data_IF_667797196004
#
_entry.id   IF_667797196004
#
_cell.length_a   1.000
_cell.length_b   1.000
_cell.length_c   1.000
_cell.angle_alpha   90.00
_cell.angle_beta   90.00
_cell.angle_gamma   90.00
#
_symmetry.space_group_name_H-M   'P 1'
#
loop_
_entity.id
_entity.type
_entity.pdbx_description
1 polymer ?
#
# COMPACT_ATOMS: atom_id res chain seq x y z
N UNK A 1 -5.36 19.53 14.38
CA UNK A 1 -4.81 18.33 15.16
C UNK A 1 -3.63 17.95 14.57
N UNK A 2 -3.37 17.08 13.93
CA UNK A 2 -2.00 16.43 12.83
C UNK A 2 -1.03 17.07 13.26
N UNK A 3 -0.99 18.98 12.67
CA UNK A 3 0.15 19.46 13.09
C UNK A 3 0.25 19.80 14.40
N UNK A 4 0.03 19.50 15.58
CA UNK A 4 0.04 20.08 16.81
C UNK A 4 0.40 18.78 17.54
N UNK A 5 -0.30 17.55 16.76
CA UNK A 5 0.58 16.63 17.41
C UNK A 5 2.11 16.20 16.96
N UNK A 6 2.60 16.30 15.63
CA UNK A 6 3.72 16.32 15.09
C UNK A 6 4.44 17.21 16.21
N UNK A 7 4.44 18.33 16.36
CA UNK A 7 4.97 19.58 16.98
C UNK A 7 5.52 18.53 18.69
N UNK A 8 4.32 18.48 18.94
CA UNK A 8 4.76 17.50 20.63
C UNK A 8 5.59 16.42 20.33
N UNK A 9 5.42 15.62 19.20
CA UNK A 9 6.06 14.34 19.48
C UNK A 9 7.77 14.58 18.71
N UNK A 10 8.07 15.56 18.28
CA UNK A 10 9.09 16.02 17.86
C UNK A 10 9.85 17.18 19.40
N UNK A 11 9.56 17.55 20.37
CA UNK A 11 9.85 17.78 21.18
C UNK A 11 11.14 16.95 22.00
N UNK A 12 12.68 17.40 21.85
CA UNK A 12 13.56 17.35 21.29
C UNK A 12 14.15 16.39 20.96
N UNK A 13 13.85 15.96 20.08
CA UNK A 13 14.52 15.31 18.46
C UNK A 13 15.49 16.58 18.12
N UNK A 14 16.85 15.40 18.09
CA UNK A 14 18.03 16.10 17.62
C UNK A 14 17.90 16.54 16.34
N UNK A 15 17.37 15.26 15.44
CA UNK A 15 17.22 15.57 13.91
C UNK A 15 15.64 15.77 13.46
N UNK A 16 14.66 16.17 12.59
CA UNK A 16 13.59 15.96 12.23
C UNK A 16 13.93 14.98 10.48
N UNK A 17 13.25 14.40 10.17
CA UNK A 17 13.13 13.52 8.59
C UNK A 17 11.82 13.35 8.35
N UNK A 18 11.62 14.19 6.79
CA UNK A 18 10.43 13.29 6.83
C UNK A 18 10.78 12.96 5.10
N UNK A 19 10.04 11.70 5.23
CA UNK A 19 10.09 10.70 4.33
C UNK A 19 8.80 11.22 3.22
N UNK A 20 9.36 11.06 2.15
CA UNK A 20 8.31 11.55 1.14
C UNK A 20 8.79 10.66 -0.32
N UNK A 21 7.84 10.36 -1.12
CA UNK A 21 7.59 9.76 -2.57
C UNK A 21 8.00 10.48 -3.37
N UNK A 22 7.82 11.98 -2.99
CA UNK A 22 8.72 13.14 -4.00
C UNK A 22 9.94 13.38 -3.52
N UNK A 23 10.38 14.35 -4.47
CA UNK A 23 11.72 14.71 -3.75
C UNK A 23 10.98 16.49 -3.69
N UNK A 24 11.52 17.18 -2.54
CA UNK A 24 10.95 18.32 -1.80
C UNK A 24 12.27 18.61 -0.96
N UNK A 25 12.44 19.99 -0.71
CA UNK A 25 13.08 20.87 -0.47
C UNK A 25 12.75 21.07 0.55
N UNK A 26 14.15 21.05 1.82
CA UNK A 26 14.37 21.12 3.19
C UNK A 26 13.56 21.98 3.74
N UNK A 27 13.18 21.94 4.88
CA UNK A 27 12.27 22.99 5.22
C UNK A 27 13.63 23.74 6.81
N UNK A 28 14.37 24.29 6.23
CA UNK A 28 15.07 24.96 7.07
C UNK A 28 14.87 25.58 8.18
N UNK A 29 13.41 26.79 8.23
CA UNK A 29 12.73 27.37 9.13
C UNK A 29 12.53 25.79 10.57
N UNK A 30 11.97 25.25 9.83
CA UNK A 30 11.48 23.81 11.37
C UNK A 30 12.40 23.08 11.30
N UNK A 31 14.13 22.99 10.72
CA UNK A 31 15.26 22.11 10.38
C UNK A 31 14.55 20.31 10.43
N UNK A 32 13.49 20.50 8.98
CA UNK A 32 12.94 19.21 8.92
C UNK A 32 14.09 19.25 7.51
N UNK A 33 15.07 18.15 7.24
CA UNK A 33 14.88 17.09 6.22
C UNK A 33 14.16 16.48 5.28
N UNK A 34 14.06 16.56 4.09
CA UNK A 34 13.44 15.72 3.21
C UNK A 34 14.06 14.29 2.50
N UNK A 35 13.47 12.92 2.64
CA UNK A 35 14.57 12.30 2.28
C UNK A 35 13.20 10.84 2.19
N UNK A 36 14.87 10.24 0.80
CA UNK A 36 13.39 9.64 0.28
C UNK A 36 13.22 7.86 1.28
N UNK A 37 11.98 7.03 0.55
CA UNK A 37 11.35 6.16 1.58
C UNK A 37 12.79 5.41 2.15
N UNK A 38 12.49 4.75 3.32
CA UNK A 38 13.05 3.62 3.75
C UNK A 38 12.58 2.41 3.47
N UNK A 39 13.16 1.75 2.41
CA UNK A 39 13.04 0.33 2.18
C UNK A 39 13.64 -0.52 2.54
N UNK A 40 12.64 -1.77 3.03
CA UNK A 40 13.68 -3.05 3.34
C UNK A 40 14.44 -3.56 3.21
N UNK A 41 15.65 -4.33 3.43
CA UNK A 41 16.64 -5.43 2.67
C UNK A 41 15.77 -5.90 1.64
N UNK A 42 15.40 -6.68 2.14
CA UNK A 42 14.43 -7.77 1.37
C UNK A 42 13.62 -7.34 0.05
N UNK A 43 13.30 -5.65 0.00
CA UNK A 43 12.27 -5.40 -1.40
C UNK A 43 13.40 -5.50 -2.34
N UNK A 44 14.64 -4.96 -1.91
CA UNK A 44 15.87 -4.86 -2.57
C UNK A 44 16.49 -5.88 -3.39
N UNK A 45 16.64 -7.24 -2.55
CA UNK A 45 17.29 -7.89 -3.06
C UNK A 45 15.95 -9.68 -3.46
N UNK A 46 15.03 -9.24 -3.31
CA UNK A 46 13.44 -10.01 -4.11
C UNK A 46 13.47 -10.40 -5.41
N UNK A 47 13.66 -11.22 -5.69
CA UNK A 47 13.16 -11.54 -7.38
C UNK A 47 11.98 -11.11 -7.57
N UNK A 48 12.15 -10.02 -9.29
CA UNK A 48 10.27 -9.99 -9.37
C UNK A 48 10.51 -11.06 -10.48
N UNK A 49 9.04 -11.30 -10.81
CA UNK A 49 8.40 -12.08 -11.18
C UNK A 49 7.01 -12.03 -11.83
N UNK A 50 6.46 -12.19 -13.00
CA UNK A 50 5.22 -11.84 -13.38
C UNK A 50 4.33 -13.22 -13.57
N UNK A 51 3.55 -12.79 -12.00
CA UNK A 51 2.28 -13.47 -11.75
C UNK A 51 0.93 -13.09 -12.43
N UNK A 52 -0.10 -14.25 -12.54
CA UNK A 52 -1.73 -13.52 -13.23
C UNK A 52 -2.19 -13.15 -12.35
N UNK A 53 -2.21 -12.46 -11.34
CA UNK A 53 -3.01 -11.68 -10.01
C UNK A 53 -2.90 -10.44 -9.57
N UNK A 54 -3.74 -10.30 -8.65
CA UNK A 54 -3.62 -8.59 -8.40
C UNK A 54 -3.55 -9.05 -6.93
N UNK A 55 -2.80 -8.45 -5.83
CA UNK A 55 -2.61 -7.86 -4.87
C UNK A 55 -3.38 -6.63 -4.06
N UNK A 56 -3.59 -7.33 -2.81
CA UNK A 56 -3.78 -6.32 -2.24
C UNK A 56 -3.34 -6.40 -0.52
N UNK A 57 -3.89 -4.75 -0.01
CA UNK A 57 -3.33 -5.40 1.55
C UNK A 57 -4.78 -4.13 2.55
N UNK A 58 -5.43 -4.94 3.32
CA UNK A 58 -6.56 -4.15 3.91
C UNK A 58 -6.03 -3.63 5.42
N UNK A 59 -6.27 -2.44 6.09
CA UNK A 59 -5.66 -2.52 7.71
C UNK A 59 -6.93 -2.88 8.63
N UNK A 60 -8.42 -2.51 7.51
CA UNK A 60 -9.41 -2.76 8.51
C UNK A 60 -10.20 -3.63 7.49
N UNK A 61 -10.70 -4.20 8.61
CA UNK A 61 -11.33 -6.19 7.67
C UNK A 61 -13.24 -5.72 7.05
N UNK A 62 -13.15 -4.23 7.00
CA UNK A 62 -14.96 -3.90 6.77
C UNK A 62 -14.63 -3.79 4.93
N UNK A 63 -13.97 -3.51 4.31
CA UNK A 63 -12.99 -3.72 3.00
C UNK A 63 -12.98 -4.99 2.28
N UNK A 64 -12.70 -5.83 3.12
CA UNK A 64 -13.37 -7.66 2.59
C UNK A 64 -14.81 -7.54 1.83
N UNK A 65 -15.44 -7.57 2.57
CA UNK A 65 -16.84 -7.19 1.75
C UNK A 65 -17.03 -6.92 0.26
N UNK A 66 -16.15 -5.56 0.38
CA UNK A 66 -16.04 -4.86 -0.77
C UNK A 66 -15.26 -5.09 -1.95
N UNK A 67 -14.56 -6.16 -1.62
CA UNK A 67 -13.22 -6.96 -2.53
C UNK A 67 -14.58 -8.05 -3.06
N UNK A 68 -15.17 -8.62 -2.14
CA UNK A 68 -16.64 -9.97 -2.26
C UNK A 68 -17.34 -9.13 -3.42
N UNK A 69 -17.81 -8.38 -2.90
CA UNK A 69 -18.71 -7.95 -4.12
C UNK A 69 -17.76 -7.71 -5.35
N UNK A 70 -17.13 -7.14 -4.96
CA UNK A 70 -16.28 -6.41 -7.22
C UNK A 70 -16.29 -8.07 -7.46
N UNK A 71 -15.11 -8.98 -6.83
CA UNK A 71 -14.99 -10.33 -7.07
C UNK A 71 -16.16 -11.19 -7.56
N UNK A 72 -17.61 -11.19 -6.93
CA UNK A 72 -18.25 -11.96 -7.64
C UNK A 72 -18.91 -11.78 -8.91
N UNK A 73 -18.28 -10.39 -9.71
CA UNK A 73 -19.15 -9.94 -10.62
C UNK A 73 -17.76 -10.03 -11.80
N UNK A 74 -16.70 -10.62 -11.02
CA UNK A 74 -15.12 -10.90 -11.72
C UNK A 74 -14.45 -11.59 -11.69
N UNK A 75 -15.36 -13.28 -11.90
CA UNK A 75 -14.68 -14.79 -10.78
C UNK A 75 -13.48 -15.40 -11.42
N UNK A 76 -13.12 -14.55 -12.63
CA UNK A 76 -12.17 -15.38 -13.14
C UNK A 76 -10.87 -14.21 -13.10
N UNK A 77 -10.66 -13.19 -12.20
CA UNK A 77 -9.43 -12.58 -12.02
C UNK A 77 -9.29 -12.92 -10.89
N UNK A 78 -7.90 -13.15 -10.95
CA UNK A 78 -7.59 -14.00 -9.57
C UNK A 78 -6.97 -12.94 -8.36
N UNK A 79 -7.21 -12.86 -7.15
CA UNK A 79 -7.19 -11.77 -6.58
C UNK A 79 -6.30 -12.23 -5.02
N UNK A 80 -5.40 -11.61 -4.44
CA UNK A 80 -4.58 -12.38 -3.34
C UNK A 80 -5.11 -11.19 -2.01
N UNK A 81 -5.76 -10.67 -1.24
CA UNK A 81 -5.54 -9.86 -0.43
C UNK A 81 -4.92 -10.30 0.86
N UNK A 82 -4.02 -9.56 1.14
CA UNK A 82 -3.71 -9.52 3.08
C UNK A 82 -4.49 -9.16 3.94
N UNK A 83 -5.12 -9.06 4.87
CA UNK A 83 -5.43 -8.41 6.11
C UNK A 83 -4.56 -8.83 7.87
N UNK A 84 -4.32 -7.63 8.66
CA UNK A 84 -4.17 -7.99 9.90
C UNK A 84 -5.25 -8.31 10.59
N UNK A 85 -5.46 -10.05 10.60
CA UNK A 85 -6.55 -10.35 11.74
C UNK A 85 -5.83 -11.42 12.24
N UNK A 86 -5.62 -11.25 13.32
CA UNK A 86 -4.55 -12.39 14.15
C UNK A 86 -5.51 -13.89 14.28
N UNK A 87 -6.62 -13.92 14.34
CA UNK A 87 -7.66 -14.62 14.70
C UNK A 87 -7.84 -15.60 13.05
N UNK A 88 -7.67 -14.65 12.41
CA UNK A 88 -7.88 -15.90 10.85
C UNK A 88 -6.83 -16.80 10.78
N UNK A 89 -7.52 -17.91 9.86
CA UNK A 89 -6.49 -18.57 9.24
C UNK A 89 -5.30 -18.20 8.73
N UNK A 90 -4.36 -18.84 8.22
CA UNK A 90 -3.25 -18.38 7.82
C UNK A 90 -3.48 -18.27 6.14
N UNK A 91 -4.43 -18.69 5.53
CA UNK A 91 -5.32 -19.02 4.45
C UNK A 91 -6.54 -19.03 4.25
N UNK A 92 -7.55 -17.75 3.99
CA UNK A 92 -8.83 -18.19 3.52
C UNK A 92 -9.24 -18.14 2.46
N UNK A 93 -9.68 -19.50 1.43
CA UNK A 93 -9.58 -19.48 -0.32
C UNK A 93 -11.22 -19.21 -0.02
N UNK A 94 -12.15 -18.36 -0.57
CA UNK A 94 -13.10 -17.94 -1.01
C UNK A 94 -13.75 -19.12 -2.20
N UNK A 95 -12.55 -18.49 -3.17
CA UNK A 95 -13.03 -19.84 -4.15
C UNK A 95 -11.26 -19.85 -4.80
N UNK A 96 -11.48 -20.18 -6.02
CA UNK A 96 -10.18 -20.31 -6.46
C UNK A 96 -9.56 -19.45 -7.01
N UNK A 97 -10.27 -18.03 -6.99
CA UNK A 97 -9.69 -17.11 -7.77
C UNK A 97 -9.51 -16.08 -6.70
N UNK A 98 -10.29 -15.92 -5.50
CA UNK A 98 -9.97 -15.28 -4.31
C UNK A 98 -9.80 -15.70 -3.39
N UNK A 99 -8.11 -15.49 -2.73
CA UNK A 99 -8.14 -16.07 -1.35
C UNK A 99 -7.23 -14.52 -0.39
N UNK A 100 -7.80 -14.71 0.96
CA UNK A 100 -7.76 -13.99 2.11
C UNK A 100 -6.03 -14.92 2.24
N UNK A 101 -5.13 -13.46 3.28
CA UNK A 101 -4.09 -14.17 3.71
C UNK A 101 -3.52 -13.68 4.82
N UNK A 102 -3.57 -14.10 5.89
CA UNK A 102 -3.05 -13.64 7.61
C UNK A 102 -1.90 -12.56 6.78
N UNK A 103 -1.48 -11.56 7.76
CA UNK A 103 -0.11 -11.01 7.09
C UNK A 103 1.00 -11.58 7.64
N UNK A 104 2.10 -12.00 6.59
CA UNK A 104 3.39 -12.68 6.89
C UNK A 104 4.46 -11.71 6.32
N UNK A 105 5.31 -11.32 6.50
CA UNK A 105 6.18 -10.33 5.98
C UNK A 105 6.64 -11.18 4.83
N UNK A 106 7.12 -12.47 4.62
CA UNK A 106 8.00 -13.06 4.07
C UNK A 106 7.33 -13.42 2.43
N UNK A 107 6.00 -13.53 2.94
CA UNK A 107 5.17 -14.21 1.84
C UNK A 107 4.71 -12.77 1.01
N UNK A 108 4.03 -11.86 2.03
CA UNK A 108 3.87 -10.35 1.57
C UNK A 108 4.74 -10.33 0.70
N UNK A 109 5.58 -9.56 1.04
CA UNK A 109 6.88 -9.50 0.02
C UNK A 109 6.66 -10.46 -1.78
N UNK A 110 6.93 -11.75 -1.14
CA UNK A 110 6.96 -12.57 -2.45
C UNK A 110 5.79 -12.28 -3.42
N UNK A 111 4.57 -12.35 -3.01
CA UNK A 111 3.38 -12.03 -3.44
C UNK A 111 3.69 -10.50 -4.39
N UNK A 112 4.16 -9.47 -3.54
CA UNK A 112 4.23 -8.44 -4.18
C UNK A 112 4.84 -8.25 -5.31
N UNK A 113 5.98 -9.00 -5.58
CA UNK A 113 7.17 -9.20 -5.92
C UNK A 113 6.50 -9.68 -7.63
N UNK A 114 5.61 -10.69 -7.54
CA UNK A 114 4.71 -11.58 -8.37
C UNK A 114 3.43 -10.70 -8.95
N UNK A 115 3.02 -9.73 -8.13
CA UNK A 115 1.43 -9.51 -8.89
C UNK A 115 1.82 -8.54 -9.97
N UNK A 116 0.98 -8.28 -10.93
CA UNK A 116 0.57 -7.44 -12.34
C UNK A 116 0.04 -5.68 -11.14
N UNK A 117 -0.53 -5.72 -10.17
CA UNK A 117 -1.07 -4.83 -9.47
C UNK A 117 -1.12 -4.50 -8.06
N UNK A 118 -0.83 -3.35 -7.33
CA UNK A 118 -1.84 -3.84 -6.00
C UNK A 118 -2.51 -2.59 -5.25
N UNK A 119 -3.59 -3.05 -4.49
CA UNK A 119 -4.51 -2.40 -4.14
C UNK A 119 -4.35 -2.16 -2.55
N UNK A 120 -4.28 -1.37 -1.94
CA UNK A 120 -3.85 -0.65 -0.43
C UNK A 120 -4.49 0.09 -0.24
N UNK A 121 -4.71 0.25 1.97
CA UNK A 121 -5.53 1.18 2.21
C UNK A 121 -4.43 2.50 2.46
N UNK A 122 -3.22 2.26 1.52
CA UNK A 122 -2.53 3.64 1.72
C UNK A 122 -1.36 3.75 2.58
N UNK A 123 -1.07 2.70 3.43
CA UNK A 123 0.34 2.75 4.07
C UNK A 123 1.55 3.14 3.54
N UNK A 124 2.16 4.02 3.88
CA UNK A 124 3.33 4.87 3.17
C UNK A 124 4.86 3.35 3.06
N UNK A 125 5.06 2.59 3.70
CA UNK A 125 5.61 1.71 3.32
C UNK A 125 5.53 0.76 2.52
N UNK A 126 4.25 0.37 2.25
CA UNK A 126 3.71 -0.99 1.62
C UNK A 126 3.33 -0.15 0.15
N UNK A 127 3.17 0.94 0.28
CA UNK A 127 3.67 1.95 -1.10
C UNK A 127 4.59 1.78 -1.72
N UNK A 128 5.42 2.70 -1.25
CA UNK A 128 6.89 2.84 -1.70
C UNK A 128 7.53 1.58 -2.31
N UNK A 129 7.53 0.12 -1.19
CA UNK A 129 7.47 -1.34 -1.94
C UNK A 129 7.39 -1.02 -2.97
N UNK A 130 6.18 -1.36 -3.26
CA UNK A 130 5.47 -1.66 -4.42
C UNK A 130 5.66 -1.02 -5.88
N UNK A 131 6.17 0.17 -5.12
CA UNK A 131 6.64 1.82 -6.29
C UNK A 131 8.24 1.14 -6.71
N UNK A 132 8.31 0.67 -5.82
CA UNK A 132 10.24 0.25 -5.63
C UNK A 132 9.93 -0.75 -7.04
N UNK A 133 9.15 -2.11 -6.67
CA UNK A 133 9.21 -3.31 -7.47
C UNK A 133 8.11 -2.26 -8.51
N UNK A 134 8.15 -1.78 -9.04
CA UNK A 134 6.90 -1.16 -9.98
C UNK A 134 5.96 -1.96 -10.50
N UNK A 135 5.10 -1.73 -9.22
CA UNK A 135 3.53 -2.33 -9.46
C UNK A 135 2.80 -0.91 -9.37
N UNK A 136 1.74 -1.01 -10.44
CA UNK A 136 0.89 -0.55 -10.38
C UNK A 136 -0.21 -0.26 -9.31
N UNK A 137 -0.11 1.10 -8.86
CA UNK A 137 -1.34 1.00 -7.05
C UNK A 137 -2.27 1.89 -7.55
N UNK A 138 -3.42 0.85 -6.73
CA UNK A 138 -4.74 1.98 -6.34
C UNK A 138 -4.46 1.75 -4.73
N UNK A 139 -4.78 3.17 -4.73
CA UNK A 139 -4.55 3.82 -2.85
C UNK A 139 -6.09 4.28 -2.44
N UNK A 140 -6.32 3.67 -1.02
CA UNK A 140 -7.64 3.64 -0.65
C UNK A 140 -7.15 4.51 0.46
N UNK A 141 -7.22 5.72 0.69
CA UNK A 141 -7.18 6.20 1.93
C UNK A 141 -8.51 6.19 2.75
N UNK A 142 -7.76 6.05 4.12
CA UNK A 142 -9.01 5.44 5.35
C UNK A 142 -8.58 6.89 6.64
N UNK A 143 -7.43 7.51 5.88
CA UNK A 143 -7.60 9.02 6.89
C UNK A 143 -6.11 9.60 6.38
N UNK A 144 -6.10 10.93 7.33
CA UNK A 144 -5.12 12.41 6.39
C UNK A 144 -3.80 11.63 6.07
N UNK A 145 -2.94 11.22 6.74
CA UNK A 145 -1.65 10.71 6.78
C UNK A 145 -2.00 10.00 4.88
N UNK A 146 -2.97 8.70 4.74
CA UNK A 146 -3.39 8.18 4.22
C UNK A 146 -3.25 8.65 2.79
N UNK A 147 -4.16 9.89 2.80
CA UNK A 147 -4.89 10.82 1.79
C UNK A 147 -3.24 11.98 1.06
N UNK A 148 -2.30 11.79 2.09
CA UNK A 148 -0.90 12.57 1.83
C UNK A 148 -0.14 11.93 0.74
N UNK A 149 0.01 10.25 1.17
CA UNK A 149 0.48 9.24 0.40
C UNK A 149 0.55 8.94 -0.85
N UNK A 150 -1.36 9.26 -1.00
CA UNK A 150 -2.14 8.72 -2.07
C UNK A 150 -2.12 9.83 -3.09
N UNK A 151 -2.50 10.91 -2.73
CA UNK A 151 -1.85 12.31 -3.24
C UNK A 151 -0.56 12.60 -4.43
N UNK A 152 0.54 12.31 -3.30
CA UNK A 152 1.97 11.99 -3.89
C UNK A 152 1.87 11.10 -4.61
N UNK A 153 1.45 9.82 -4.92
CA UNK A 153 1.44 8.64 -5.30
C UNK A 153 0.60 9.58 -7.17
N UNK A 154 -0.33 9.67 -6.88
CA UNK A 154 -1.21 10.19 -8.19
C UNK A 154 -0.32 11.07 -8.59
N UNK A 155 0.27 12.30 -8.12
CA UNK A 155 1.16 13.51 -8.82
C UNK A 155 2.47 13.11 -9.74
N UNK A 156 2.83 11.59 -9.10
CA UNK A 156 3.83 10.80 -9.69
C UNK A 156 3.82 10.17 -10.68
N UNK A 157 2.13 9.95 -11.24
CA UNK A 157 1.89 8.89 -11.78
C UNK A 157 2.10 7.40 -11.65
N UNK A 158 1.95 7.81 -10.28
CA UNK A 158 2.35 5.83 -9.88
C UNK A 158 1.52 5.00 -9.14
N UNK A 159 0.59 6.06 -8.71
CA UNK A 159 -0.94 5.27 -8.37
C UNK A 159 -2.38 6.29 -8.44
N UNK A 160 -3.13 5.51 -8.14
CA UNK A 160 -4.12 5.80 -8.36
C UNK A 160 -5.50 6.18 -7.03
N UNK A 161 -5.83 7.02 -6.91
CA UNK A 161 -6.34 7.28 -5.82
C UNK A 161 -8.02 6.51 -5.79
N UNK A 162 -8.78 6.11 -4.60
CA UNK A 162 -10.12 5.73 -4.73
C UNK A 162 -10.67 5.50 -3.49
N UNK A 163 -12.08 5.30 -3.50
CA UNK A 163 -12.76 5.81 -2.32
C UNK A 163 -12.81 4.07 -1.98
N UNK A 164 -13.09 3.42 -2.85
CA UNK A 164 -12.97 1.54 -2.33
C UNK A 164 -12.26 0.73 -3.29
N UNK A 165 -12.31 -0.60 -2.85
CA UNK A 165 -11.74 -1.39 -3.84
C UNK A 165 -12.31 -1.75 -5.34
N UNK A 166 -12.86 -0.48 -5.64
CA UNK A 166 -12.83 -0.54 -7.34
C UNK A 166 -11.54 -1.42 -8.39
N UNK A 167 -11.38 -2.14 -8.51
CA UNK A 167 -10.52 -3.36 -8.99
C UNK A 167 -10.38 -2.89 -10.56
N UNK A 168 -11.69 -2.56 -11.04
CA UNK A 168 -11.42 -1.91 -12.69
C UNK A 168 -10.76 -1.05 -13.06
N UNK A 169 -11.10 0.56 -11.54
CA UNK A 169 -10.04 1.40 -11.97
C UNK A 169 -8.55 1.21 -11.78
N UNK A 170 -8.29 0.46 -10.98
CA UNK A 170 -6.65 -0.36 -10.96
C UNK A 170 -6.03 -0.40 -12.22
N UNK A 171 -7.28 -1.82 -12.52
CA UNK A 171 -7.14 -2.47 -14.36
C UNK A 171 -6.36 -1.29 -15.36
N UNK A 172 -7.61 -0.16 -14.93
CA UNK A 172 -7.45 0.86 -16.29
C UNK A 172 -6.07 1.46 -16.05
N UNK A 173 -5.52 1.50 -14.96
CA UNK A 173 -4.29 2.07 -14.53
C UNK A 173 -3.35 1.74 -15.31
N UNK A 174 -3.27 0.57 -14.87
CA UNK A 174 -2.36 -0.83 -14.94
C UNK A 174 -2.09 -1.39 -16.08
#
# INVERSE_FOLDING_TARGET
>A
MLKLFTRITCVGATAKLALSIRQYDDDEKQAIKVVPPLLRREVKTTIRHHGNYIMGYMLNTGFAEDVRAWHAKHPHTHLHFFWDKSDAPEELKVDDTLTFHRLDDVKFLRMMAGCRAYATTAGFESVCEALYMGKPCMLIPAHVEQECNAMDAEREMAGVMSNDFDIDKLKAFA
#
